data_IF_855947440803
#
_entry.id   IF_855947440803
#
_cell.length_a   1.000
_cell.length_b   1.000
_cell.length_c   1.000
_cell.angle_alpha   90.00
_cell.angle_beta   90.00
_cell.angle_gamma   90.00
#
_symmetry.space_group_name_H-M   'P 1'
#
loop_
_entity.id
_entity.type
_entity.pdbx_description
1 polymer ?
#
# COMPACT_ATOMS: atom_id res chain seq x y z
N UNK A 1 0.53 -15.72 -10.67
CA UNK A 1 0.00 -16.20 -9.27
C UNK A 1 -0.92 -15.42 -9.26
N UNK A 2 -2.57 -16.05 -9.23
CA UNK A 2 -3.38 -15.07 -8.66
C UNK A 2 -3.23 -14.46 -7.01
N UNK A 3 -4.01 -13.06 -6.77
CA UNK A 3 -4.09 -12.48 -5.41
C UNK A 3 -4.87 -13.16 -4.45
N UNK A 4 -4.64 -13.24 -3.77
CA UNK A 4 -5.13 -14.08 -2.29
C UNK A 4 -6.17 -13.32 -2.06
N UNK A 5 -7.55 -13.61 -1.38
CA UNK A 5 -8.70 -12.76 -0.75
C UNK A 5 -8.17 -11.53 0.43
N UNK A 6 -7.09 -12.05 1.08
CA UNK A 6 -6.74 -11.25 2.15
C UNK A 6 -5.75 -10.21 1.59
N UNK A 7 -5.41 -10.36 0.08
CA UNK A 7 -4.82 -8.80 -0.77
C UNK A 7 -5.19 -7.99 -1.06
N UNK A 8 -6.72 -8.85 -1.80
CA UNK A 8 -7.80 -8.33 -2.78
C UNK A 8 -8.43 -7.69 -1.47
N UNK A 9 -8.83 -7.78 -0.16
CA UNK A 9 -9.45 -6.71 0.53
C UNK A 9 -8.77 -5.97 1.47
N UNK A 10 -7.01 -5.92 1.14
CA UNK A 10 -6.30 -5.24 1.43
C UNK A 10 -6.44 -3.68 0.09
N UNK A 11 -6.39 -3.94 -0.50
CA UNK A 11 -6.71 -3.07 -1.68
C UNK A 11 -7.89 -2.72 -2.08
N UNK A 12 -9.03 -3.54 -1.58
CA UNK A 12 -10.51 -2.55 -0.96
C UNK A 12 -10.33 -1.73 -0.33
N UNK A 13 -9.52 -1.60 0.97
CA UNK A 13 -9.57 -0.90 2.04
C UNK A 13 -8.47 -0.16 1.78
N UNK A 14 -7.32 -0.23 1.40
CA UNK A 14 -6.90 0.69 0.85
C UNK A 14 -7.20 1.91 0.34
N UNK A 15 -8.90 1.67 -0.82
CA UNK A 15 -9.91 2.40 -1.59
C UNK A 15 -10.29 3.09 -0.90
N UNK A 16 -10.68 2.80 0.52
CA UNK A 16 -11.52 3.46 1.20
C UNK A 16 -11.08 3.73 2.48
N UNK A 17 -10.00 3.93 2.61
CA UNK A 17 -9.47 4.22 3.53
C UNK A 17 -9.40 6.10 4.37
N UNK A 18 -9.88 7.03 3.51
CA UNK A 18 -10.20 8.01 3.60
C UNK A 18 -11.51 8.02 4.21
N UNK A 19 -11.99 7.45 4.61
CA UNK A 19 -13.72 7.62 4.41
C UNK A 19 -13.84 7.35 6.26
N UNK A 20 -12.53 6.97 6.98
CA UNK A 20 -12.59 6.45 8.12
C UNK A 20 -12.49 7.05 9.21
N UNK A 21 -13.40 7.16 10.37
CA UNK A 21 -13.34 8.53 11.06
C UNK A 21 -12.47 7.86 12.12
N UNK A 22 -12.41 6.82 12.52
CA UNK A 22 -10.57 6.33 13.11
C UNK A 22 -9.57 6.54 12.41
N UNK A 23 -8.58 6.21 13.49
CA UNK A 23 -7.13 6.46 12.98
C UNK A 23 -7.06 5.05 11.79
N UNK A 24 -6.07 5.14 10.80
CA UNK A 24 -5.98 3.96 9.78
C UNK A 24 -5.26 2.88 10.84
N UNK A 25 -4.35 2.67 11.66
CA UNK A 25 -3.80 1.73 12.21
C UNK A 25 -4.88 1.10 13.42
N UNK A 26 -6.22 1.64 13.57
CA UNK A 26 -7.13 1.32 14.79
C UNK A 26 -7.96 0.36 13.23
N UNK A 27 -8.16 1.17 12.63
CA UNK A 27 -9.10 0.84 11.37
C UNK A 27 -8.16 -0.98 10.79
N UNK A 28 -7.16 -0.76 10.76
CA UNK A 28 -6.16 -1.55 9.89
C UNK A 28 -6.36 -3.31 11.34
N UNK A 29 -6.10 -2.87 12.35
CA UNK A 29 -6.11 -4.03 13.48
C UNK A 29 -7.86 -4.81 13.84
N UNK A 30 -9.05 -3.78 13.63
CA UNK A 30 -10.41 -4.30 13.72
C UNK A 30 -10.40 -4.85 12.70
N UNK A 31 -10.24 -4.91 11.29
CA UNK A 31 -10.48 -5.38 10.20
C UNK A 31 -10.15 -6.17 9.79
N UNK A 32 -8.34 -6.29 9.97
CA UNK A 32 -7.51 -7.43 9.38
C UNK A 32 -7.17 -8.30 10.54
N UNK A 33 -7.25 -8.18 11.93
CA UNK A 33 -6.72 -8.61 13.45
C UNK A 33 -5.44 -9.35 12.75
N UNK A 34 -4.59 -8.04 12.76
CA UNK A 34 -2.76 -7.76 12.98
C UNK A 34 -2.14 -6.41 13.05
N UNK A 35 -1.09 -6.12 13.33
CA UNK A 35 -0.06 -5.33 13.62
C UNK A 35 -0.49 -4.65 11.92
N UNK A 36 0.07 -3.20 12.42
CA UNK A 36 -0.01 -2.05 11.20
C UNK A 36 1.28 -2.51 10.72
N UNK A 37 2.05 -2.76 11.44
CA UNK A 37 3.29 -3.19 10.78
C UNK A 37 3.79 -4.66 9.89
N UNK A 38 2.99 -5.48 10.30
CA UNK A 38 2.82 -6.46 9.08
C UNK A 38 1.66 -6.45 8.27
N UNK A 39 0.51 -5.61 7.88
CA UNK A 39 -0.10 -4.89 7.44
C UNK A 39 0.35 -4.11 5.79
N UNK A 40 1.08 -3.22 6.51
CA UNK A 40 2.14 -2.16 5.72
C UNK A 40 3.05 -2.90 4.79
N UNK A 41 3.81 -4.47 5.12
CA UNK A 41 4.23 -5.31 4.15
C UNK A 41 4.06 -6.25 3.47
N UNK A 42 2.26 -6.40 3.61
CA UNK A 42 1.92 -7.24 3.12
C UNK A 42 0.84 -6.31 1.56
N UNK A 43 0.98 -4.99 2.17
CA UNK A 43 0.62 -3.75 1.08
C UNK A 43 2.10 -3.62 0.53
N UNK A 44 2.72 -3.46 0.70
CA UNK A 44 4.50 -3.18 0.41
C UNK A 44 4.80 -4.44 -0.95
N UNK A 45 4.85 -5.30 -0.40
CA UNK A 45 4.93 -6.53 -1.29
C UNK A 45 3.95 -6.46 -2.57
N UNK A 46 2.13 -6.21 -2.23
CA UNK A 46 1.13 -5.95 -3.20
C UNK A 46 1.87 -4.84 -4.17
N UNK A 47 2.42 -4.16 -3.96
CA UNK A 47 2.97 -2.98 -4.80
C UNK A 47 4.15 -3.33 -6.18
N UNK A 48 4.41 -4.54 -5.50
CA UNK A 48 5.54 -5.28 -6.60
C UNK A 48 5.25 -6.11 -7.03
N UNK A 49 3.35 -7.21 -7.00
CA UNK A 49 2.65 -8.12 -7.56
C UNK A 49 2.58 -7.04 -9.41
N UNK A 50 2.14 -8.09 -10.26
CA UNK A 50 1.66 -7.74 -11.89
C UNK A 50 0.32 -7.82 -11.48
N UNK A 51 0.08 -8.83 -10.61
CA UNK A 51 -1.25 -9.08 -10.46
C UNK A 51 -2.52 -7.63 -9.63
N UNK A 52 -1.79 -7.21 -8.73
CA UNK A 52 -2.28 -6.13 -8.31
C UNK A 52 -2.87 -5.24 -8.87
N UNK A 53 -1.57 -4.98 -10.13
CA UNK A 53 -1.70 -3.66 -11.12
C UNK A 53 -2.80 -4.05 -12.38
N UNK A 54 -3.45 -5.33 -12.30
CA UNK A 54 -4.67 -5.41 -13.36
C UNK A 54 -5.62 -5.69 -12.36
N UNK A 55 -5.68 -5.77 -10.88
CA UNK A 55 -7.06 -5.74 -10.00
C UNK A 55 -7.31 -4.28 -9.73
N UNK A 56 -6.62 -3.26 -9.54
CA UNK A 56 -6.80 -1.90 -9.42
C UNK A 56 -5.73 -1.02 -9.74
N UNK A 57 -5.29 -1.15 -10.95
CA UNK A 57 -4.30 0.28 -11.06
C UNK A 57 -3.96 1.61 -10.63
N UNK A 58 -4.96 2.04 -10.35
CA UNK A 58 -5.58 3.18 -9.32
C UNK A 58 -4.93 3.65 -8.30
N UNK A 59 -5.15 2.41 -7.29
CA UNK A 59 -5.09 2.45 -6.12
C UNK A 59 -3.44 1.81 -6.28
N UNK A 60 -2.96 1.26 -6.81
CA UNK A 60 -1.85 0.29 -6.35
C UNK A 60 -0.89 1.79 -7.12
N UNK A 61 -1.12 2.47 -8.54
CA UNK A 61 -0.61 3.32 -8.15
C UNK A 61 0.18 4.34 -7.96
N UNK A 62 -1.38 4.61 -6.89
CA UNK A 62 -1.59 5.84 -5.93
C UNK A 62 -0.50 5.68 -4.81
N UNK A 63 -0.13 4.21 -4.57
CA UNK A 63 0.51 3.75 -3.14
C UNK A 63 1.88 3.84 -3.70
N UNK A 64 2.71 3.34 -5.02
CA UNK A 64 3.90 3.61 -5.38
C UNK A 64 4.39 4.46 -5.66
N UNK A 65 3.60 5.56 -5.89
CA UNK A 65 3.90 6.80 -5.87
C UNK A 65 4.00 7.23 -3.69
N UNK A 66 2.88 7.47 -3.08
CA UNK A 66 3.75 7.76 -1.80
C UNK A 66 4.41 6.50 -0.80
N UNK A 67 5.05 5.84 -1.99
CA UNK A 67 5.82 5.00 -1.21
C UNK A 67 7.45 5.38 -2.14
N UNK A 68 7.50 6.06 -3.71
CA UNK A 68 8.52 6.67 -3.51
C UNK A 68 8.84 8.06 -2.73
N UNK A 69 7.86 8.74 -2.67
CA UNK A 69 8.16 10.16 -1.98
C UNK A 69 8.34 9.86 -0.46
N UNK A 70 8.04 8.67 0.55
CA UNK A 70 8.72 8.85 1.88
C UNK A 70 9.78 8.29 1.88
N UNK A 71 10.61 7.53 0.75
CA UNK A 71 11.91 7.43 0.34
C UNK A 71 12.61 8.75 0.01
N UNK A 72 12.07 9.01 -0.86
CA UNK A 72 12.84 10.53 -0.92
C UNK A 72 13.21 11.31 0.27
N UNK A 73 12.15 11.71 0.90
CA UNK A 73 11.91 12.52 2.07
C UNK A 73 13.03 12.15 3.15
N UNK A 74 13.22 10.62 3.36
CA UNK A 74 13.80 9.37 4.52
C UNK A 74 15.37 9.68 3.92
N UNK A 75 15.68 9.55 2.57
CA UNK A 75 17.16 9.86 1.96
C UNK A 75 17.60 11.00 1.70
N UNK A 76 16.70 11.65 1.52
CA UNK A 76 17.17 13.27 1.00
C UNK A 76 17.24 13.41 -0.41
N UNK A 77 17.10 12.62 -1.52
CA UNK A 77 16.91 12.12 -2.60
C UNK A 77 15.89 13.22 -3.84
N UNK A 78 16.53 14.16 -4.21
CA UNK A 78 15.24 14.49 -5.20
C UNK A 78 14.80 13.75 -6.06
N UNK A 79 13.43 14.17 -5.91
CA UNK A 79 11.98 12.70 -7.38
C UNK A 79 12.69 12.94 -8.43
N UNK A 80 13.85 13.76 -8.98
CA UNK A 80 14.12 13.79 -9.97
C UNK A 80 15.00 12.30 -10.48
N UNK A 81 15.72 11.66 -9.28
CA UNK A 81 16.70 10.43 -9.60
C UNK A 81 15.81 9.34 -8.36
N UNK A 82 14.79 8.76 -8.27
CA UNK A 82 14.93 7.88 -7.83
C UNK A 82 15.55 6.23 -8.66
N UNK A 83 16.23 5.21 -7.75
CA UNK A 83 16.49 4.47 -8.44
C UNK A 83 15.29 3.30 -9.44
N UNK A 84 16.08 3.75 -10.56
CA UNK A 84 15.21 2.65 -11.72
C UNK A 84 16.56 1.77 -11.36
N UNK A 85 15.59 0.45 -10.82
CA UNK A 85 16.13 -0.70 -10.61
C UNK A 85 18.24 -0.77 -9.80
#
# INVERSE_FOLDING_TARGET
MKLTERQIAIIEFERTAWEVEISKEKAIRQTFAISPSRYYKIRDELLDLPESMHYDPLVIKRLQKQRRYRRAKKFGISMAKGPIR
#
